data_IF_623687465410
#
_entry.id   IF_623687465410
#
_cell.length_a   1.000
_cell.length_b   1.000
_cell.length_c   1.000
_cell.angle_alpha   90.00
_cell.angle_beta   90.00
_cell.angle_gamma   90.00
#
_symmetry.space_group_name_H-M   'P 1'
#
loop_
_entity.id
_entity.type
_entity.pdbx_description
1 polymer ?
#
# COMPACT_ATOMS: atom_id res chain seq x y z
N UNK A 1 -6.89 6.83 -6.77
CA UNK A 1 -6.03 5.47 -6.02
C UNK A 1 -5.91 4.48 -5.69
N UNK A 2 -7.20 3.58 -4.78
CA UNK A 2 -7.85 2.51 -5.22
C UNK A 2 -7.68 1.79 -6.30
N UNK A 3 -8.43 2.29 -7.21
CA UNK A 3 -8.32 1.51 -8.54
C UNK A 3 -6.48 1.62 -9.45
N UNK A 4 -6.21 2.38 -8.77
CA UNK A 4 -4.16 2.41 -9.27
C UNK A 4 -3.83 1.19 -8.57
N UNK A 5 -3.66 1.16 -7.48
CA UNK A 5 -3.48 -0.35 -6.40
C UNK A 5 -4.04 -1.34 -6.92
N UNK A 6 -5.31 -1.70 -7.16
CA UNK A 6 -6.21 -2.46 -7.58
C UNK A 6 -5.72 -3.10 -8.89
N UNK A 7 -4.97 -2.19 -10.11
CA UNK A 7 -4.52 -2.48 -11.23
C UNK A 7 -2.81 -3.19 -11.10
N UNK A 8 -2.54 -2.58 -10.28
CA UNK A 8 -0.93 -2.85 -9.28
C UNK A 8 -0.99 -4.57 -9.29
N UNK A 9 -1.82 -4.75 -8.56
CA UNK A 9 -2.26 -6.09 -7.95
C UNK A 9 -3.00 -7.20 -8.54
N UNK A 10 -3.83 -6.61 -9.39
CA UNK A 10 -3.95 -7.77 -10.53
C UNK A 10 -2.57 -8.27 -11.24
N UNK A 11 -1.81 -7.49 -11.42
CA UNK A 11 -0.04 -8.04 -12.15
C UNK A 11 0.49 -9.35 -11.52
N UNK A 12 0.18 -9.70 -10.00
CA UNK A 12 1.07 -10.44 -9.15
C UNK A 12 -0.47 -11.75 -8.61
N UNK A 13 -1.56 -11.71 -9.46
CA UNK A 13 -2.41 -12.94 -9.11
C UNK A 13 -1.67 -14.46 -9.26
N UNK A 14 -1.22 -14.32 -10.24
CA UNK A 14 -0.75 -15.85 -10.37
C UNK A 14 0.24 -16.30 -8.92
N UNK A 15 0.82 -15.16 -8.13
CA UNK A 15 1.66 -15.35 -7.18
C UNK A 15 0.42 -15.30 -5.74
N UNK A 16 -0.64 -14.69 -5.72
CA UNK A 16 -1.44 -14.00 -4.11
C UNK A 16 -2.85 -14.26 -4.68
N UNK A 17 -3.51 -14.66 -3.60
CA UNK A 17 -5.16 -14.10 -3.21
C UNK A 17 -5.18 -12.86 -3.42
N UNK A 18 -5.59 -12.28 -3.78
CA UNK A 18 -6.53 -10.67 -3.85
C UNK A 18 -7.45 -10.22 -2.82
N UNK A 19 -7.05 -9.76 -1.89
CA UNK A 19 -8.70 -9.26 -0.98
C UNK A 19 -8.21 -7.78 -0.74
N UNK A 20 -9.54 -7.53 -0.67
CA UNK A 20 -9.68 -5.81 -0.29
C UNK A 20 -10.73 -5.78 1.16
N UNK A 21 -9.89 -5.10 2.00
CA UNK A 21 -10.45 -4.74 3.51
C UNK A 21 -11.30 -3.76 3.17
N UNK A 22 -12.20 -3.75 3.70
CA UNK A 22 -13.45 -2.50 3.16
C UNK A 22 -14.73 -2.91 3.80
N UNK A 23 -15.66 -1.84 4.59
CA UNK A 23 -16.51 -1.53 4.92
C UNK A 23 -17.48 -1.00 3.57
N UNK A 24 -16.96 -0.42 2.96
CA UNK A 24 -17.28 0.80 1.89
C UNK A 24 -18.38 0.19 0.73
N UNK A 25 -19.53 0.36 0.48
CA UNK A 25 -20.16 0.12 -0.61
C UNK A 25 -19.17 0.09 -1.93
N UNK A 26 -18.82 1.28 -2.39
CA UNK A 26 -17.87 1.85 -3.53
C UNK A 26 -16.79 1.20 -4.28
N UNK A 27 -16.17 0.72 -2.59
CA UNK A 27 -15.25 -0.37 -2.56
C UNK A 27 -15.02 -1.66 -2.72
N UNK A 28 -16.40 -1.92 -2.75
CA UNK A 28 -16.65 -3.39 -2.95
C UNK A 28 -16.95 -3.55 -4.17
N UNK A 29 -17.64 -2.56 -4.73
CA UNK A 29 -18.40 -2.62 -6.39
C UNK A 29 -16.65 -2.45 -6.90
N UNK A 30 -16.12 -1.78 -6.60
CA UNK A 30 -14.84 -1.80 -7.61
C UNK A 30 -14.00 -3.17 -7.60
N UNK A 31 -13.86 -3.75 -6.18
CA UNK A 31 -13.49 -5.11 -5.84
C UNK A 31 -13.63 -6.27 -6.76
N UNK A 32 -15.27 -6.17 -7.12
CA UNK A 32 -15.52 -6.62 -7.95
C UNK A 32 -15.46 -6.90 -9.01
N UNK A 33 -15.08 -5.25 -9.40
CA UNK A 33 -15.06 -5.17 -11.35
C UNK A 33 -13.64 -5.54 -11.95
N UNK A 34 -12.58 -5.47 -10.51
CA UNK A 34 -11.41 -6.39 -10.97
C UNK A 34 -11.57 -7.92 -10.38
N UNK A 35 -12.12 -8.48 -10.05
CA UNK A 35 -12.39 -9.72 -9.41
C UNK A 35 -11.71 -10.39 -8.09
N UNK A 36 -11.67 -9.25 -7.15
CA UNK A 36 -10.93 -9.64 -5.71
C UNK A 36 -11.89 -9.78 -4.92
N UNK A 37 -11.31 -10.96 -3.62
CA UNK A 37 -12.44 -10.68 -3.03
C UNK A 37 -12.55 -10.07 -2.19
N UNK A 38 -13.58 -9.74 -0.95
CA UNK A 38 -13.74 -8.70 -0.32
C UNK A 38 -13.93 -9.21 1.26
N UNK A 39 -12.90 -8.80 1.82
CA UNK A 39 -12.70 -9.30 3.56
C UNK A 39 -13.72 -8.38 4.24
N UNK A 40 -14.78 -8.12 5.07
CA UNK A 40 -15.78 -7.25 5.17
C UNK A 40 -15.40 -6.29 6.87
N UNK A 41 -14.66 -5.14 6.47
CA UNK A 41 -14.95 -4.25 7.81
C UNK A 41 -15.93 -3.55 8.31
N UNK A 42 -17.10 -4.30 8.94
CA UNK A 42 -17.65 -3.62 9.21
C UNK A 42 -18.20 -2.83 10.76
N UNK A 43 -17.04 -2.47 11.19
CA UNK A 43 -17.09 -1.95 12.78
C UNK A 43 -16.10 -0.95 12.15
N UNK A 44 -14.97 -0.41 11.22
CA UNK A 44 -15.14 0.65 10.77
C UNK A 44 -13.92 1.26 11.85
N UNK A 45 -13.61 0.90 12.74
CA UNK A 45 -12.82 1.43 14.41
C UNK A 45 -11.05 1.84 13.60
N UNK A 46 -10.62 1.39 12.85
CA UNK A 46 -9.30 1.66 12.68
C UNK A 46 -8.84 0.89 11.23
N UNK A 47 -7.74 1.40 10.52
CA UNK A 47 -6.69 0.91 9.52
C UNK A 47 -6.09 -0.63 10.31
N UNK A 48 -5.67 -0.64 11.44
CA UNK A 48 -5.01 -1.31 12.53
C UNK A 48 -5.77 -2.37 12.62
N UNK A 49 -7.03 -2.14 13.41
CA UNK A 49 -8.07 -2.56 13.73
C UNK A 49 -8.38 -3.76 12.27
N UNK A 50 -8.63 -3.22 11.41
CA UNK A 50 -9.12 -3.88 10.04
C UNK A 50 -8.53 -4.85 9.36
N UNK A 51 -6.88 -4.75 9.74
CA UNK A 51 -5.11 -5.51 9.65
C UNK A 51 -5.61 -6.61 10.67
N UNK A 52 -5.67 -6.25 11.78
CA UNK A 52 -5.70 -7.66 12.41
C UNK A 52 -7.25 -8.26 12.38
N UNK A 53 -8.11 -7.84 11.64
CA UNK A 53 -9.22 -8.56 11.42
C UNK A 53 -8.65 -9.24 10.05
N UNK A 54 -8.34 -8.61 9.10
CA UNK A 54 -8.05 -9.64 7.86
C UNK A 54 -6.83 -10.41 8.20
N UNK A 55 -5.95 -10.04 9.44
CA UNK A 55 -4.13 -11.14 9.60
C UNK A 55 -5.37 -12.66 10.08
N UNK A 56 -5.98 -12.18 11.34
CA UNK A 56 -7.10 -13.44 11.33
C UNK A 56 -7.70 -14.23 10.92
N UNK A 57 -8.41 -13.45 9.96
CA UNK A 57 -9.41 -14.24 8.62
C UNK A 57 -8.28 -14.92 7.64
N UNK A 58 -7.19 -14.49 7.45
CA UNK A 58 -6.38 -15.57 6.59
C UNK A 58 -5.56 -16.63 7.06
N UNK A 59 -5.71 -16.08 8.53
CA UNK A 59 -4.67 -17.75 9.80
C UNK A 59 -5.86 -18.49 9.44
N UNK A 60 -7.28 -18.23 9.95
CA UNK A 60 -7.94 -19.42 9.82
C UNK A 60 -8.55 -20.20 8.40
N UNK A 61 -7.88 -19.34 7.64
CA UNK A 61 -7.78 -19.76 6.06
C UNK A 61 -6.40 -20.91 5.71
N UNK A 62 -5.50 -20.90 6.92
CA UNK A 62 -4.00 -21.29 6.25
C UNK A 62 -3.44 -20.65 5.55
N UNK A 63 -3.30 -19.50 5.31
CA UNK A 63 -2.59 -18.57 4.97
C UNK A 63 -0.99 -18.42 5.54
N UNK A 64 0.10 -18.47 5.37
CA UNK A 64 1.12 -18.22 5.98
C UNK A 64 1.62 -16.92 5.44
N UNK A 65 1.70 -16.12 4.36
CA UNK A 65 2.16 -15.31 4.00
C UNK A 65 1.27 -14.13 3.99
N UNK A 66 1.28 -13.11 4.19
CA UNK A 66 0.62 -11.55 3.61
C UNK A 66 1.08 -10.87 3.32
N UNK A 67 0.72 -10.09 2.55
CA UNK A 67 1.02 -8.90 1.92
C UNK A 67 0.12 -7.62 2.19
N UNK A 68 0.15 -6.25 2.96
CA UNK A 68 -0.63 -5.72 3.09
C UNK A 68 -0.07 -3.99 2.26
N UNK A 69 -1.03 -3.44 1.61
CA UNK A 69 -0.61 -2.22 0.74
C UNK A 69 -1.70 -1.53 1.08
N UNK A 70 -1.75 -0.07 1.62
CA UNK A 70 -3.03 0.85 1.66
C UNK A 70 -2.94 1.41 0.17
N UNK A 71 -4.38 1.81 0.17
CA UNK A 71 -5.55 2.14 -1.30
C UNK A 71 -5.07 3.23 -1.61
N UNK A 72 -4.01 4.59 -0.94
CA UNK A 72 -3.51 5.79 -1.71
C UNK A 72 -2.27 5.89 -1.43
N UNK A 73 -1.58 4.47 -2.66
CA UNK A 73 -0.75 4.69 -3.05
C UNK A 73 -0.28 4.19 -4.83
N UNK A 74 -0.83 5.52 -4.84
CA UNK A 74 -1.35 5.64 -6.62
C UNK A 74 -0.63 5.22 -7.97
N UNK A 75 0.77 4.88 -7.12
CA UNK A 75 1.86 5.22 -8.20
C UNK A 75 2.76 3.67 -8.23
N UNK A 76 2.58 2.75 -7.32
CA UNK A 76 2.29 1.50 -7.19
C UNK A 76 2.24 0.52 -8.55
N UNK A 77 3.21 0.03 -8.70
CA UNK A 77 3.23 -1.11 -10.17
C UNK A 77 3.05 -2.71 -9.68
N UNK A 78 2.75 -3.27 -10.58
CA UNK A 78 3.05 -4.71 -10.17
C UNK A 78 4.62 -5.20 -10.34
N UNK A 79 5.47 -4.41 -11.19
CA UNK A 79 7.18 -4.64 -10.83
C UNK A 79 7.61 -4.39 -9.33
N UNK A 80 7.05 -3.27 -8.67
CA UNK A 80 7.73 -3.39 -7.28
C UNK A 80 6.93 -4.71 -6.51
N UNK A 81 5.59 -4.58 -6.33
CA UNK A 81 5.17 -6.00 -6.02
C UNK A 81 5.60 -7.25 -6.18
N UNK A 82 5.93 -7.79 -7.29
CA UNK A 82 6.71 -8.95 -7.77
C UNK A 82 8.24 -8.72 -6.55
N UNK A 83 8.68 -6.97 -7.07
CA UNK A 83 10.07 -7.54 -6.01
C UNK A 83 9.79 -7.45 -4.61
N UNK A 84 8.86 -6.96 -4.30
CA UNK A 84 8.50 -7.26 -2.72
C UNK A 84 8.22 -8.77 -2.82
N UNK A 85 7.46 -9.11 -3.48
CA UNK A 85 7.50 -11.11 -3.18
C UNK A 85 8.96 -11.73 -3.39
N UNK A 86 9.48 -11.39 -4.25
CA UNK A 86 10.86 -11.85 -4.63
C UNK A 86 11.82 -12.18 -3.57
N UNK A 87 11.86 -11.11 -2.89
CA UNK A 87 12.63 -10.49 -1.56
C UNK A 87 12.23 -10.97 0.16
N UNK A 88 11.17 -11.84 -0.23
CA UNK A 88 10.81 -12.52 1.06
C UNK A 88 11.69 -13.47 1.61
N UNK A 89 12.03 -13.52 2.81
CA UNK A 89 12.51 -14.31 2.97
C UNK A 89 11.74 -15.80 3.67
N UNK A 90 12.44 -16.98 3.95
CA UNK A 90 11.32 -18.14 4.30
C UNK A 90 10.62 -18.17 5.50
N UNK A 91 10.85 -16.87 6.84
CA UNK A 91 10.63 -16.51 7.54
C UNK A 91 10.92 -15.45 8.12
N UNK A 92 10.14 -14.18 8.49
CA UNK A 92 11.25 -12.74 8.24
C UNK A 92 9.90 -12.01 7.71
N UNK A 93 10.23 -10.46 7.66
CA UNK A 93 9.41 -9.49 6.65
C UNK A 93 10.34 -8.88 5.92
N UNK A 94 9.34 -8.36 4.73
CA UNK A 94 9.60 -7.40 4.03
C UNK A 94 8.85 -6.26 3.61
N UNK A 95 9.29 -4.87 4.10
CA UNK A 95 8.97 -3.72 4.39
C UNK A 95 9.15 -2.64 3.46
N UNK A 96 8.07 -1.65 2.95
CA UNK A 96 8.71 -0.89 2.41
C UNK A 96 8.22 0.83 2.95
N UNK A 97 9.09 1.24 2.97
CA UNK A 97 8.45 2.69 3.74
C UNK A 97 7.72 3.75 3.09
N UNK A 98 7.24 4.83 3.67
CA UNK A 98 6.66 5.55 3.44
C UNK A 98 7.84 6.59 2.90
N UNK A 99 7.86 7.18 1.97
CA UNK A 99 9.07 8.09 1.29
C UNK A 99 10.16 9.17 2.47
N UNK A 100 8.89 9.78 3.78
CA UNK A 100 9.83 10.21 4.19
C UNK A 100 9.89 9.65 5.83
N UNK A 101 9.65 8.34 5.56
CA UNK A 101 10.28 7.11 6.34
C UNK A 101 9.67 7.39 7.33
N UNK A 102 8.18 7.65 8.04
CA UNK A 102 7.28 7.77 9.03
C UNK A 102 6.69 7.00 9.03
N UNK A 103 5.77 6.43 7.95
CA UNK A 103 5.05 4.95 7.26
C UNK A 103 5.20 4.19 6.84
N UNK A 104 4.56 3.02 6.93
CA UNK A 104 5.18 1.54 5.93
C UNK A 104 4.01 1.37 5.58
N UNK A 105 4.57 1.57 3.91
CA UNK A 105 3.01 1.58 2.43
C UNK A 105 3.51 -0.06 2.08
N UNK A 106 4.31 -0.96 2.62
CA UNK A 106 3.93 -2.32 2.21
C UNK A 106 4.73 -3.16 2.95
N UNK A 107 4.12 -4.27 3.48
CA UNK A 107 4.50 -4.69 4.79
C UNK A 107 4.62 -6.39 4.28
N UNK A 108 5.06 -6.86 3.86
CA UNK A 108 5.02 -8.41 3.86
C UNK A 108 5.24 -9.55 5.17
N UNK A 109 4.78 -9.92 5.41
CA UNK A 109 5.45 -11.40 7.12
C UNK A 109 5.02 -12.66 6.57
N UNK A 110 5.78 -13.47 6.66
CA UNK A 110 5.89 -14.73 6.70
C UNK A 110 6.53 -15.27 8.54
N UNK A 111 5.61 -16.10 9.32
CA UNK A 111 4.20 -15.89 9.26
C UNK A 111 3.73 -14.94 9.17
N UNK A 112 2.04 -14.76 8.45
CA UNK A 112 1.25 -13.67 9.10
C UNK A 112 1.14 -13.24 10.22
N UNK A 113 1.31 -13.54 11.32
CA UNK A 113 1.17 -13.34 12.71
C UNK A 113 2.82 -12.83 13.32
N UNK A 114 3.74 -13.15 12.23
CA UNK A 114 5.29 -13.00 13.09
C UNK A 114 5.41 -11.66 13.98
N UNK A 115 4.98 -10.50 13.61
CA UNK A 115 4.73 -9.55 14.62
C UNK A 115 3.08 -9.16 14.15
N UNK A 116 2.71 -8.31 15.33
CA UNK A 116 1.79 -7.47 14.76
C UNK A 116 1.90 -6.15 14.51
N UNK A 117 0.52 -5.30 13.40
CA UNK A 117 0.99 -4.33 12.45
C UNK A 117 0.07 -3.68 13.15
N UNK A 118 0.71 -1.93 13.30
CA UNK A 118 -0.16 -0.57 14.15
C UNK A 118 0.54 0.11 13.04
N UNK A 119 -0.90 0.69 12.13
CA UNK A 119 -0.92 1.45 11.07
C UNK A 119 -0.99 3.58 12.03
N UNK A 120 -0.71 4.30 11.50
CA UNK A 120 -0.58 5.38 12.26
C UNK A 120 0.47 5.98 11.41
N UNK A 121 0.70 7.36 12.22
CA UNK A 121 1.88 8.00 12.53
C UNK A 121 3.03 7.84 13.07
N UNK A 122 4.44 7.21 12.42
CA UNK A 122 5.54 7.06 12.68
C UNK A 122 5.20 5.49 12.80
N UNK A 123 4.71 4.75 11.77
CA UNK A 123 4.73 3.24 12.12
C UNK A 123 6.09 2.57 11.73
N UNK A 124 7.18 2.91 10.77
CA UNK A 124 8.21 2.19 10.40
C UNK A 124 8.74 2.13 11.38
N UNK A 125 9.02 2.72 12.30
CA UNK A 125 10.30 2.70 13.03
C UNK A 125 10.09 1.38 14.76
N UNK A 126 8.75 1.90 14.69
CA UNK A 126 7.87 0.34 15.76
C UNK A 126 7.60 -0.92 15.37
N UNK A 127 7.36 -0.75 13.56
CA UNK A 127 7.48 -2.11 13.14
C UNK A 127 9.26 -3.03 12.95
N UNK A 128 9.97 -1.80 12.59
CA UNK A 128 11.43 -2.33 12.58
C UNK A 128 11.78 -2.87 13.57
N UNK A 129 11.49 -2.29 14.81
CA UNK A 129 11.59 -2.56 16.45
C UNK A 129 11.29 -4.18 16.61
N UNK A 130 9.74 -3.74 16.02
CA UNK A 130 9.45 -5.37 16.99
C UNK A 130 9.78 -6.76 16.07
N UNK A 131 10.27 -6.78 14.77
CA UNK A 131 10.69 -7.09 14.09
C UNK A 131 11.87 -8.04 14.42
N UNK A 132 12.74 -6.68 14.36
CA UNK A 132 14.41 -7.04 15.54
C UNK A 132 14.05 -7.59 16.79
N UNK A 133 13.08 -7.57 17.39
CA UNK A 133 13.27 -8.50 18.91
C UNK A 133 12.54 -9.98 18.57
N UNK A 134 11.85 -10.16 17.20
CA UNK A 134 12.26 -11.36 16.93
C UNK A 134 13.31 -12.43 16.05
N UNK A 135 14.08 -12.20 16.58
CA UNK A 135 15.73 -12.50 15.54
C UNK A 135 15.53 -12.99 14.63
N UNK A 136 14.47 -12.72 13.74
CA UNK A 136 13.97 -13.00 12.43
C UNK A 136 14.66 -11.81 10.96
N UNK A 137 15.03 -12.30 10.06
CA UNK A 137 15.43 -11.33 9.27
C UNK A 137 14.26 -10.32 8.39
N UNK A 138 14.73 -9.28 8.61
CA UNK A 138 13.82 -7.90 7.82
C UNK A 138 14.84 -7.56 6.59
N UNK A 139 13.82 -7.54 5.64
CA UNK A 139 14.66 -6.67 4.91
C UNK A 139 13.38 -5.36 4.30
N UNK A 140 14.41 -4.14 4.24
CA UNK A 140 14.06 -3.10 3.78
C UNK A 140 14.12 -2.91 1.99
N UNK A 141 13.40 -2.44 1.45
CA UNK A 141 13.08 -2.51 0.29
C UNK A 141 12.57 -0.47 0.07
N UNK A 142 12.92 0.53 -1.04
CA UNK A 142 12.81 1.42 -1.47
C UNK A 142 12.46 1.66 -2.44
N UNK A 143 11.28 1.26 -2.81
CA UNK A 143 10.09 1.17 -3.77
C UNK A 143 9.37 2.95 -4.04
N UNK A 144 9.85 3.53 -4.99
CA UNK A 144 9.37 4.55 -5.40
C UNK A 144 8.19 4.88 -5.56
N UNK A 145 7.11 3.75 -6.33
CA UNK A 145 5.85 3.90 -6.32
C UNK A 145 5.35 3.21 -5.46
N UNK A 146 5.53 2.70 -4.35
CA UNK A 146 4.71 2.05 -3.20
C UNK A 146 4.79 3.14 -2.21
N UNK A 147 5.94 3.87 -2.29
CA UNK A 147 6.74 4.92 -1.00
C UNK A 147 6.21 5.80 -0.95
N UNK A 148 5.29 6.47 -1.92
CA UNK A 148 4.21 7.88 -1.97
C UNK A 148 2.75 7.18 -1.48
N UNK A 149 2.16 7.52 -0.68
CA UNK A 149 1.06 7.45 0.10
C UNK A 149 0.67 9.56 -0.04
N UNK A 150 -0.53 9.30 -0.33
CA UNK A 150 -1.31 10.50 -0.73
C UNK A 150 -2.03 11.10 0.81
N UNK A 151 -1.42 11.39 1.52
CA UNK A 151 -2.21 11.93 3.16
C UNK A 151 -2.64 13.47 2.43
N UNK A 152 -1.44 14.62 1.92
CA UNK A 152 -1.87 15.59 2.33
C UNK A 152 -1.36 16.55 0.82
N UNK A 153 -1.94 17.85 0.80
CA UNK A 153 -1.64 18.28 -0.52
C UNK A 153 0.01 18.40 -1.44
N UNK A 154 0.75 18.76 -0.78
CA UNK A 154 1.55 18.52 -1.19
C UNK A 154 2.45 17.10 -1.85
N UNK A 155 1.75 15.69 -1.70
CA UNK A 155 1.77 14.41 -2.08
C UNK A 155 1.00 14.67 -3.36
N UNK A 156 -0.08 15.09 -3.76
CA UNK A 156 -0.29 15.24 -4.52
C UNK A 156 0.09 16.30 -5.57
N UNK A 157 1.16 16.79 -5.21
CA UNK A 157 2.50 17.78 -6.52
C UNK A 157 3.03 16.93 -6.73
N UNK A 158 3.56 16.23 -5.87
CA UNK A 158 4.62 15.25 -5.84
C UNK A 158 4.26 14.07 -6.92
N UNK A 159 2.59 13.37 -6.78
CA UNK A 159 2.25 12.55 -7.37
C UNK A 159 2.26 13.37 -9.06
N UNK A 160 2.28 14.39 -9.32
CA UNK A 160 1.68 15.06 -10.65
C UNK A 160 3.10 15.37 -11.22
N UNK A 161 4.96 15.33 -10.62
CA UNK A 161 5.78 15.60 -10.81
C UNK A 161 6.39 14.16 -11.34
N UNK A 162 5.64 13.08 -10.42
CA UNK A 162 5.97 11.81 -11.37
C UNK A 162 5.82 11.16 -12.64
N UNK A 163 6.59 10.71 -13.48
CA UNK A 163 6.26 10.00 -14.88
C UNK A 163 5.10 9.16 -14.66
N UNK A 164 4.51 9.16 -15.34
CA UNK A 164 3.18 8.22 -15.59
C UNK A 164 1.91 8.88 -16.17
N UNK A 165 1.00 7.81 -15.92
CA UNK A 165 -0.34 8.42 -16.41
C UNK A 165 -1.26 7.41 -15.34
N UNK A 166 -1.44 7.08 -13.88
CA UNK A 166 -1.85 6.75 -13.15
C UNK A 166 -3.91 7.34 -13.50
N UNK A 167 -4.94 6.54 -12.80
CA UNK A 167 -5.93 6.96 -12.80
C UNK A 167 -6.32 8.49 -12.04
N UNK A 168 -5.37 7.71 -10.74
CA UNK A 168 -5.76 9.34 -10.07
C UNK A 168 -4.68 10.77 -10.35
N UNK A 169 -3.67 10.80 -11.24
CA UNK A 169 -2.91 11.83 -12.09
C UNK A 169 -3.75 11.88 -13.35
N UNK A 170 -4.40 11.10 -13.62
CA UNK A 170 -5.38 11.60 -15.20
C UNK A 170 -6.37 12.91 -14.44
N UNK A 171 -7.05 12.22 -13.15
CA UNK A 171 -8.35 12.57 -12.96
C UNK A 171 -7.85 13.91 -12.15
N UNK A 172 -6.40 14.44 -11.28
CA UNK A 172 -5.80 15.50 -10.73
C UNK A 172 -5.83 16.47 -11.76
N UNK A 173 -5.74 16.12 -12.94
CA UNK A 173 -5.32 16.74 -14.18
C UNK A 173 -6.41 17.21 -14.80
N UNK A 174 -8.05 16.30 -14.99
CA UNK A 174 -9.01 16.87 -15.24
C UNK A 174 -9.78 17.59 -15.11
N UNK A 175 -9.42 18.00 -12.98
CA UNK A 175 -9.94 18.80 -12.73
C UNK A 175 -8.50 19.93 -12.23
N UNK A 176 -7.41 20.15 -13.23
CA UNK A 176 -6.73 21.13 -13.42
C UNK A 176 -5.78 21.41 -12.80
N UNK A 177 -5.80 20.38 -11.38
CA UNK A 177 -4.73 20.10 -10.49
C UNK A 177 -3.32 20.39 -11.16
N UNK A 178 -2.59 20.91 -11.03
CA UNK A 178 -1.23 21.10 -11.33
C UNK A 178 -0.82 22.08 -12.68
N UNK A 179 -2.03 23.04 -13.18
CA UNK A 179 -1.52 23.63 -14.19
C UNK A 179 -1.74 25.41 -13.59
N UNK A 180 -1.93 25.58 -12.31
CA UNK A 180 -1.30 26.62 -12.19
C UNK A 180 -0.14 26.30 -11.28
N UNK A 181 1.16 25.26 -11.34
CA UNK A 181 2.49 25.31 -10.85
C UNK A 181 3.43 25.68 -12.24
N UNK A 182 3.01 25.38 -12.98
CA UNK A 182 3.74 25.46 -14.88
C UNK A 182 3.85 27.69 -14.49
N UNK A 183 2.69 28.03 -14.20
CA UNK A 183 2.59 29.40 -14.69
C UNK A 183 3.25 30.06 -13.54
N UNK A 184 3.62 29.65 -12.32
CA UNK A 184 4.44 30.23 -11.40
C UNK A 184 6.12 30.17 -12.01
N UNK A 185 6.68 29.16 -12.54
CA UNK A 185 8.13 29.06 -12.73
C UNK A 185 8.08 29.83 -14.18
N UNK A 186 7.35 29.89 -15.04
CA UNK A 186 7.31 30.84 -16.03
C UNK A 186 7.67 32.77 -15.61
N UNK A 187 7.26 32.71 -14.68
CA UNK A 187 6.76 34.32 -13.78
C UNK A 187 8.29 34.90 -13.00
N UNK A 188 8.80 33.72 -12.95
CA UNK A 188 10.29 33.85 -12.29
C UNK A 188 11.64 33.83 -13.34
N UNK A 189 11.49 33.70 -14.29
CA UNK A 189 12.33 33.25 -15.28
C UNK A 189 13.09 34.31 -16.35
#
# INVERSE_FOLDING_TARGET
MLRDVLTAARGVVDRLDVYLVTGDACARDLAAEFGFGVIEDTRNESETAAIEMATAWCGERSYDTTVVVPGDVPLTTSVELHRVLDSAPTEGAVFVPAYDRRGSNCILRRPASIIPLRFGNDSFLPHCQAMKETGKPLVILELPGIGLDIDHLHELELLLQRPGNTHAQRLLRSWGIGSQYHATLEATG
#
